data_IF_281669727101
#
_entry.id   IF_281669727101
#
_cell.length_a   1.000
_cell.length_b   1.000
_cell.length_c   1.000
_cell.angle_alpha   90.00
_cell.angle_beta   90.00
_cell.angle_gamma   90.00
#
_symmetry.space_group_name_H-M   'P 1'
#
loop_
_entity.id
_entity.type
_entity.pdbx_description
1 polymer ?
#
# COMPACT_ATOMS: atom_id res chain seq x y z
N UNK A 1 20.85 27.23 34.35
CA UNK A 1 19.99 27.21 33.47
C UNK A 1 19.58 25.59 32.88
N UNK A 2 18.86 25.03 32.82
CA UNK A 2 18.46 23.78 32.34
C UNK A 2 18.16 23.77 31.09
N UNK A 3 19.16 22.90 30.32
CA UNK A 3 18.96 23.21 28.59
C UNK A 3 18.13 21.92 28.60
N UNK A 4 16.61 21.96 28.52
CA UNK A 4 15.28 21.52 28.07
C UNK A 4 16.10 20.15 26.62
N UNK A 5 16.59 19.45 26.79
CA UNK A 5 16.28 18.42 25.35
C UNK A 5 15.46 18.50 24.38
N UNK A 6 14.98 19.15 23.61
CA UNK A 6 14.23 19.52 22.42
C UNK A 6 14.13 18.18 21.72
N UNK A 7 13.55 16.64 22.39
CA UNK A 7 13.38 15.61 22.04
C UNK A 7 12.25 16.09 20.42
N UNK A 8 12.94 15.89 19.47
CA UNK A 8 12.38 15.96 18.01
C UNK A 8 11.65 15.14 18.06
N UNK A 9 10.22 15.29 18.07
CA UNK A 9 8.96 14.07 18.08
C UNK A 9 9.17 13.72 16.31
N UNK A 10 9.70 12.60 16.18
CA UNK A 10 9.34 11.84 14.93
C UNK A 10 8.12 11.63 14.21
N UNK A 11 7.23 11.85 15.15
CA UNK A 11 5.61 11.89 14.77
C UNK A 11 5.05 13.11 15.76
N UNK A 12 4.30 14.22 14.58
CA UNK A 12 4.04 14.86 15.09
C UNK A 12 1.99 14.78 15.72
N UNK A 13 1.51 15.05 16.52
CA UNK A 13 0.47 15.01 17.16
C UNK A 13 -0.59 15.33 16.35
N UNK A 14 -0.94 16.20 14.95
CA UNK A 14 -1.15 16.36 14.05
C UNK A 14 -1.01 15.17 13.07
N UNK A 15 -0.11 14.40 12.43
CA UNK A 15 -0.09 13.46 12.32
C UNK A 15 -1.12 12.15 13.00
N UNK A 16 -0.65 12.01 13.96
CA UNK A 16 -1.76 10.88 14.38
C UNK A 16 -3.34 11.66 14.26
N UNK A 17 -3.54 12.57 14.60
CA UNK A 17 -4.75 12.93 14.53
C UNK A 17 -5.34 12.87 13.03
N UNK A 18 -4.92 12.88 12.22
CA UNK A 18 -4.74 12.85 10.68
C UNK A 18 -5.20 11.14 10.43
N UNK A 19 -4.18 10.47 10.67
CA UNK A 19 -4.29 8.74 10.71
C UNK A 19 -5.25 7.95 11.55
N UNK A 20 -6.02 8.89 12.50
CA UNK A 20 -6.49 8.44 13.41
C UNK A 20 -8.23 8.55 12.47
N UNK A 21 -8.65 9.60 11.92
CA UNK A 21 -9.94 10.23 11.46
C UNK A 21 -9.84 9.06 10.19
N UNK A 22 -8.59 8.86 9.19
CA UNK A 22 -8.37 7.52 8.34
C UNK A 22 -8.59 6.74 9.52
N UNK A 23 -8.45 6.18 9.79
CA UNK A 23 -9.02 4.71 10.58
C UNK A 23 -10.59 4.77 10.46
N UNK A 24 -11.11 5.81 11.73
CA UNK A 24 -12.31 5.90 11.84
C UNK A 24 -13.50 5.87 10.16
N UNK A 25 -12.56 6.25 9.35
CA UNK A 25 -13.99 5.90 8.32
C UNK A 25 -13.70 4.65 7.82
N UNK A 26 -12.43 3.94 7.54
CA UNK A 26 -12.12 3.00 7.37
C UNK A 26 -12.60 1.94 8.17
N UNK A 27 -13.27 2.33 9.49
CA UNK A 27 -13.99 1.09 10.65
C UNK A 27 -15.24 1.02 10.07
N UNK A 28 -16.19 2.79 9.78
CA UNK A 28 -17.46 2.98 9.32
C UNK A 28 -17.58 2.12 8.05
N UNK A 29 -16.35 2.44 7.07
CA UNK A 29 -17.00 1.33 5.64
C UNK A 29 -16.97 -0.15 6.46
N UNK A 30 -16.00 -0.91 6.99
CA UNK A 30 -16.01 -1.69 7.32
C UNK A 30 -17.44 -2.06 8.15
N UNK A 31 -18.28 -1.73 8.59
CA UNK A 31 -19.29 -1.62 9.64
C UNK A 31 -20.69 -1.82 8.39
N UNK A 32 -20.30 -1.02 7.92
CA UNK A 32 -21.32 -0.52 6.39
C UNK A 32 -21.02 -1.66 5.29
N UNK A 33 -20.12 -2.48 5.08
CA UNK A 33 -19.75 -3.69 4.61
C UNK A 33 -20.58 -4.84 5.30
N UNK A 34 -20.48 -4.75 6.83
CA UNK A 34 -21.13 -5.62 7.32
C UNK A 34 -21.56 -5.94 8.60
N UNK A 35 -22.63 -5.64 8.92
CA UNK A 35 -23.59 -4.96 10.10
C UNK A 35 -23.01 -5.79 11.49
N UNK A 36 -23.03 -6.95 10.68
CA UNK A 36 -22.25 -7.99 11.29
C UNK A 36 -21.15 -7.83 13.05
N UNK A 37 -20.09 -7.20 12.01
CA UNK A 37 -19.18 -6.71 12.50
C UNK A 37 -17.89 -7.73 12.21
N UNK A 38 -17.05 -7.73 12.51
CA UNK A 38 -15.34 -8.90 12.99
C UNK A 38 -15.88 -9.91 13.74
N UNK A 39 -16.38 -11.19 12.97
CA UNK A 39 -16.67 -12.58 13.48
C UNK A 39 -14.99 -13.17 13.76
N UNK A 40 -15.09 -13.96 14.79
CA UNK A 40 -14.08 -14.35 15.45
C UNK A 40 -14.04 -15.80 15.77
N UNK A 41 -13.05 -16.14 14.90
CA UNK A 41 -13.12 -17.90 15.41
C UNK A 41 -12.73 -18.57 16.51
N UNK A 42 -13.48 -19.01 17.41
CA UNK A 42 -13.42 -19.15 18.61
C UNK A 42 -12.47 -19.67 19.09
N UNK A 43 -11.73 -20.84 18.38
CA UNK A 43 -10.43 -21.53 18.82
C UNK A 43 -9.03 -20.67 18.44
N UNK A 44 -8.67 -20.28 17.66
CA UNK A 44 -7.66 -19.43 17.50
C UNK A 44 -8.08 -18.37 17.20
N UNK A 45 -8.83 -17.44 18.02
CA UNK A 45 -8.75 -15.86 18.11
C UNK A 45 -8.60 -14.99 17.03
N UNK A 46 -8.37 -15.27 15.60
CA UNK A 46 -8.52 -14.46 14.81
C UNK A 46 -9.91 -14.26 14.17
N UNK A 47 -9.83 -12.99 13.36
CA UNK A 47 -10.62 -13.13 12.19
C UNK A 47 -10.88 -13.70 11.36
N UNK A 48 -12.35 -14.09 11.21
CA UNK A 48 -12.94 -14.89 10.16
C UNK A 48 -13.95 -13.42 9.58
N UNK A 49 -13.41 -13.82 7.87
CA UNK A 49 -14.02 -12.88 6.87
C UNK A 49 -15.53 -13.25 6.81
N UNK A 50 -16.33 -12.89 6.87
CA UNK A 50 -17.61 -12.91 6.12
C UNK A 50 -17.67 -12.65 4.66
N UNK A 51 -18.46 -13.70 4.24
CA UNK A 51 -18.75 -13.88 2.20
C UNK A 51 -18.99 -11.73 2.36
N UNK A 52 -19.91 -11.22 2.35
CA UNK A 52 -19.92 -9.84 2.19
C UNK A 52 -18.56 -9.57 1.75
N UNK A 53 -17.56 -9.73 3.31
CA UNK A 53 -16.13 -8.94 3.34
C UNK A 53 -15.20 -9.46 2.31
N UNK A 54 -15.23 -10.83 2.15
CA UNK A 54 -14.74 -11.62 0.57
C UNK A 54 -15.19 -10.80 -0.78
N UNK A 55 -16.13 -10.99 -0.84
CA UNK A 55 -16.87 -9.93 -2.15
C UNK A 55 -16.39 -8.71 -2.48
N UNK A 56 -16.63 -7.90 -1.26
CA UNK A 56 -16.03 -6.39 -0.83
C UNK A 56 -14.08 -6.55 -0.96
N UNK A 57 -14.06 -7.11 -0.82
CA UNK A 57 -12.48 -6.93 -0.96
C UNK A 57 -12.19 -7.27 -2.95
N UNK A 58 -12.64 -8.68 -3.05
CA UNK A 58 -12.33 -8.70 -4.32
C UNK A 58 -12.55 -7.39 -5.36
N UNK A 59 -13.93 -7.11 -5.22
CA UNK A 59 -13.98 -5.72 -5.75
C UNK A 59 -13.33 -4.83 -5.76
N UNK A 60 -12.88 -4.46 -4.59
CA UNK A 60 -12.10 -3.27 -3.94
C UNK A 60 -10.97 -3.97 -4.69
N UNK A 61 -9.90 -4.87 -4.52
CA UNK A 61 -8.95 -5.16 -4.94
C UNK A 61 -8.89 -5.03 -7.01
N UNK A 62 -9.91 -5.44 -7.79
CA UNK A 62 -10.56 -5.08 -9.15
C UNK A 62 -10.40 -3.32 -9.33
N UNK A 63 -11.33 -2.41 -8.22
CA UNK A 63 -11.17 -1.33 -8.06
C UNK A 63 -9.79 -0.42 -7.82
N UNK A 64 -8.65 -1.45 -7.14
CA UNK A 64 -7.67 -0.73 -7.25
C UNK A 64 -6.88 -1.06 -8.37
N UNK A 65 -7.09 -2.68 -9.16
CA UNK A 65 -6.27 -2.37 -9.92
C UNK A 65 -6.34 -1.50 -11.61
N UNK A 66 -7.55 -1.36 -11.67
CA UNK A 66 -8.36 -0.37 -12.66
C UNK A 66 -7.64 0.96 -12.37
N UNK A 67 -7.86 1.49 -11.07
CA UNK A 67 -6.74 2.99 -10.49
C UNK A 67 -5.41 2.88 -10.93
N UNK A 68 -4.65 1.90 -10.51
CA UNK A 68 -3.37 1.42 -10.97
C UNK A 68 -2.73 1.60 -12.42
N UNK A 69 -3.72 1.16 -13.26
CA UNK A 69 -3.81 1.38 -14.43
C UNK A 69 -4.15 2.53 -15.32
N UNK A 70 -5.28 2.66 -14.91
CA UNK A 70 -5.68 4.25 -15.76
C UNK A 70 -5.29 5.49 -15.03
N UNK A 71 -5.16 5.31 -13.76
CA UNK A 71 -4.78 6.71 -12.82
C UNK A 71 -3.67 7.25 -12.61
N UNK A 72 -3.45 6.23 -11.95
CA UNK A 72 -1.45 6.34 -11.38
C UNK A 72 -0.35 5.95 -12.52
N UNK A 73 -0.75 4.88 -13.36
CA UNK A 73 0.35 4.45 -14.74
C UNK A 73 0.01 5.75 -15.76
N UNK A 74 1.46 6.78 -15.66
CA UNK A 74 0.95 7.72 -16.17
C UNK A 74 3.11 7.68 -16.79
N UNK A 75 3.11 8.77 -18.04
CA UNK A 75 4.74 8.19 -18.91
C UNK A 75 5.46 9.19 -17.86
N UNK A 76 5.22 10.32 -17.24
CA UNK A 76 6.43 10.56 -15.90
C UNK A 76 6.67 9.09 -14.81
N UNK A 77 5.57 8.78 -14.14
CA UNK A 77 5.91 8.19 -12.91
C UNK A 77 6.83 6.35 -13.71
N UNK A 78 6.22 6.16 -14.83
CA UNK A 78 6.24 5.04 -15.11
C UNK A 78 8.10 5.50 -15.79
N UNK A 79 8.69 6.98 -15.59
CA UNK A 79 10.00 7.02 -16.53
C UNK A 79 10.83 6.82 -15.03
N UNK A 80 10.03 6.82 -13.92
CA UNK A 80 10.76 6.88 -12.75
C UNK A 80 10.70 8.27 -12.03
N UNK A 81 9.63 9.26 -12.14
CA UNK A 81 9.71 10.57 -11.94
C UNK A 81 8.80 10.55 -10.46
N UNK A 82 9.49 10.62 -9.52
CA UNK A 82 8.58 10.74 -8.22
C UNK A 82 7.76 11.92 -8.73
N UNK A 83 6.26 10.98 -8.57
CA UNK A 83 4.90 12.33 -8.58
C UNK A 83 4.39 11.63 -7.68
N UNK A 84 3.98 12.64 -6.77
CA UNK A 84 2.76 12.32 -5.79
C UNK A 84 1.32 12.04 -6.72
N UNK A 85 0.45 12.01 -5.72
CA UNK A 85 -1.34 11.89 -6.22
C UNK A 85 -1.26 13.40 -6.24
N UNK A 86 -1.81 13.69 -7.25
CA UNK A 86 -2.37 15.36 -7.35
C UNK A 86 -4.06 14.99 -6.73
N UNK A 87 -4.76 15.82 -6.16
CA UNK A 87 -6.40 16.12 -5.65
C UNK A 87 -7.02 15.48 -6.41
N UNK A 88 -6.93 15.32 -7.69
CA UNK A 88 -7.82 14.55 -8.72
C UNK A 88 -7.63 13.45 -8.77
N UNK A 89 -6.39 12.75 -8.33
CA UNK A 89 -5.90 11.05 -8.76
C UNK A 89 -6.55 10.75 -7.57
N UNK A 90 -7.12 11.03 -6.45
CA UNK A 90 -7.36 10.33 -5.23
C UNK A 90 -8.53 9.63 -5.15
N UNK A 91 -8.36 8.00 -5.11
CA UNK A 91 -9.42 6.77 -5.67
C UNK A 91 -10.70 7.03 -4.56
N UNK A 92 -11.61 6.04 -4.47
CA UNK A 92 -12.88 5.95 -3.59
C UNK A 92 -12.26 5.09 -2.41
N UNK A 93 -13.10 5.10 -1.70
CA UNK A 93 -12.85 4.91 0.07
C UNK A 93 -12.31 3.47 -0.08
N UNK A 94 -12.84 2.16 -0.71
CA UNK A 94 -12.46 1.27 -0.68
C UNK A 94 -11.24 0.64 -1.37
N UNK A 95 -10.38 1.48 -2.15
CA UNK A 95 -9.21 1.40 -3.41
C UNK A 95 -8.53 1.81 -1.98
N UNK A 96 -8.57 3.15 -1.26
CA UNK A 96 -7.84 3.79 -0.50
C UNK A 96 -7.53 3.01 0.94
N UNK A 97 -8.43 1.90 1.49
CA UNK A 97 -8.35 1.37 2.19
C UNK A 97 -7.25 -0.06 1.61
N UNK A 98 -7.75 -0.23 0.51
CA UNK A 98 -6.22 -1.86 0.06
C UNK A 98 -5.70 -1.12 0.05
N UNK A 99 -5.28 0.22 -0.60
CA UNK A 99 -3.86 1.21 -0.45
C UNK A 99 -2.87 0.92 0.88
N UNK A 100 -3.60 1.28 1.67
CA UNK A 100 -3.31 1.88 2.79
C UNK A 100 -2.59 -0.07 3.95
N UNK A 101 -3.79 -0.77 3.39
CA UNK A 101 -3.13 -2.42 3.59
C UNK A 101 -2.26 -2.72 3.06
N UNK A 102 -2.45 -2.51 1.89
CA UNK A 102 -1.11 -3.24 1.26
C UNK A 102 0.50 -2.05 1.65
N UNK A 103 0.33 -1.21 1.99
CA UNK A 103 1.49 -0.51 2.48
C UNK A 103 1.68 -0.62 3.96
N UNK A 104 1.27 -1.74 4.52
CA UNK A 104 1.16 -2.05 6.11
C UNK A 104 2.04 -2.91 5.50
N UNK A 105 2.85 -3.98 4.38
CA UNK A 105 3.53 -4.62 4.22
C UNK A 105 4.60 -4.52 3.70
N UNK A 106 5.61 -3.61 4.17
CA UNK A 106 6.58 -2.98 3.89
C UNK A 106 7.66 -3.67 2.20
N UNK A 107 7.15 -4.52 2.47
CA UNK A 107 8.36 -5.59 1.71
C UNK A 107 7.80 -6.22 0.83
N UNK A 108 6.38 -6.59 0.78
CA UNK A 108 5.89 -7.22 -0.25
C UNK A 108 5.20 -5.85 -0.87
N UNK A 109 4.92 -4.71 -0.43
CA UNK A 109 4.86 -3.32 -1.36
C UNK A 109 6.08 -3.32 -2.07
N UNK A 110 7.14 -2.90 -1.39
CA UNK A 110 8.66 -2.72 -2.40
C UNK A 110 8.54 -3.58 -3.04
N UNK A 111 8.88 -5.25 -3.64
CA UNK A 111 8.62 -6.50 -4.61
C UNK A 111 7.39 -5.93 -5.44
N UNK A 112 6.55 -5.75 -5.39
CA UNK A 112 5.43 -5.54 -6.10
C UNK A 112 5.78 -4.44 -6.72
N UNK A 113 6.17 -3.30 -6.46
CA UNK A 113 7.07 -1.74 -6.98
C UNK A 113 8.02 -1.97 -7.56
N UNK A 114 8.93 -3.39 -7.54
CA UNK A 114 10.01 -3.47 -8.31
C UNK A 114 9.21 -4.38 -9.39
N UNK A 115 8.80 -5.26 -9.82
CA UNK A 115 8.12 -6.30 -10.35
C UNK A 115 6.82 -5.94 -11.22
N UNK A 116 5.98 -5.92 -10.31
CA UNK A 116 4.80 -5.63 -11.18
C UNK A 116 4.18 -4.20 -11.41
N UNK A 117 4.40 -3.55 -10.82
CA UNK A 117 4.22 -2.15 -10.19
C UNK A 117 4.58 -0.93 -10.35
N UNK A 118 5.96 -0.83 -11.22
CA UNK A 118 7.48 -0.31 -10.98
C UNK A 118 6.75 1.54 -11.08
N UNK A 119 5.93 1.91 -11.62
CA UNK A 119 5.20 3.63 -11.27
C UNK A 119 4.18 3.54 -10.14
N UNK A 120 4.02 2.60 -9.13
CA UNK A 120 3.47 3.03 -7.84
C UNK A 120 4.49 3.42 -6.85
N UNK A 121 5.70 2.79 -6.67
CA UNK A 121 6.84 3.64 -6.03
C UNK A 121 6.74 5.00 -6.21
N UNK A 122 6.57 5.51 -6.92
CA UNK A 122 6.67 7.04 -7.89
C UNK A 122 5.59 7.88 -7.01
N UNK A 123 4.55 6.92 -6.44
CA UNK A 123 3.34 8.21 -5.63
C UNK A 123 3.97 8.55 -4.42
N UNK A 124 4.91 8.07 -3.95
CA UNK A 124 5.79 8.19 -2.51
C UNK A 124 4.92 7.52 -0.84
N UNK A 125 4.74 8.31 -0.04
CA UNK A 125 4.22 8.08 1.06
C UNK A 125 2.69 8.02 0.70
N UNK A 126 1.78 7.19 1.40
CA UNK A 126 0.11 6.94 1.72
C UNK A 126 -0.02 8.72 1.86
N UNK A 127 -1.21 8.66 1.07
CA UNK A 127 -1.81 10.22 0.85
C UNK A 127 -2.32 11.29 2.06
N UNK A 128 -1.95 10.97 3.45
CA UNK A 128 -2.93 12.04 4.51
C UNK A 128 -2.94 13.14 4.90
N UNK A 129 -2.07 13.46 4.77
CA UNK A 129 -1.66 14.70 5.07
C UNK A 129 -1.74 15.64 3.47
N UNK A 130 -2.33 16.60 3.46
CA UNK A 130 -2.96 17.29 2.26
C UNK A 130 -3.32 16.81 1.26
N UNK A 131 -4.29 16.14 1.45
CA UNK A 131 -5.09 15.15 0.33
C UNK A 131 -6.22 14.22 1.04
N UNK A 132 -6.19 13.17 2.08
CA UNK A 132 -7.37 12.50 2.28
C UNK A 132 -7.88 13.09 3.59
N UNK A 133 -7.65 13.96 4.42
CA UNK A 133 -7.64 14.94 5.63
C UNK A 133 -8.78 15.66 4.91
N UNK A 134 -8.49 16.14 3.77
CA UNK A 134 -9.80 17.46 3.39
C UNK A 134 -11.08 17.02 2.84
N UNK A 135 -10.82 15.16 1.98
CA UNK A 135 -11.69 15.07 1.56
C UNK A 135 -12.57 14.18 2.91
N UNK A 136 -12.20 14.63 4.41
CA UNK A 136 -13.07 14.05 5.13
C UNK A 136 -13.67 15.09 6.02
N UNK A 137 -15.04 15.07 5.56
CA UNK A 137 -15.76 15.88 7.03
C UNK A 137 -15.92 15.59 8.01
N UNK A 138 -16.58 16.41 8.83
CA UNK A 138 -16.34 16.24 10.60
C UNK A 138 -17.55 15.04 10.91
N UNK A 139 -18.15 14.00 10.21
CA UNK A 139 -18.75 12.94 10.45
C UNK A 139 -17.81 12.07 9.70
N UNK A 140 -16.86 11.94 9.41
CA UNK A 140 -15.99 11.11 8.86
C UNK A 140 -16.62 9.96 7.82
N UNK A 141 -17.26 11.07 6.54
CA UNK A 141 -17.45 10.32 5.42
C UNK A 141 -16.60 11.17 4.28
N UNK A 142 -16.48 10.39 3.56
CA UNK A 142 -15.49 10.47 1.96
C UNK A 142 -16.17 11.09 1.79
N UNK A 143 -15.75 12.59 0.69
CA UNK A 143 -16.32 14.24 0.07
C UNK A 143 -15.32 14.34 -1.09
N UNK A 144 -15.31 13.66 -2.18
CA UNK A 144 -14.75 13.49 -3.00
C UNK A 144 -15.45 15.16 -3.84
N UNK A 145 -14.28 16.11 -4.85
CA UNK A 145 -15.05 16.84 -5.34
C UNK A 145 -15.68 15.90 -6.96
N UNK A 146 -16.65 16.91 -7.64
CA UNK A 146 -17.21 16.40 -8.83
C UNK A 146 -15.88 16.41 -9.96
N UNK A 147 -14.87 16.86 -10.00
CA UNK A 147 -13.72 16.82 -10.28
C UNK A 147 -13.03 15.45 -10.29
N UNK A 148 -13.10 15.11 -9.03
CA UNK A 148 -12.24 13.67 -8.61
C UNK A 148 -13.53 12.57 -9.27
N UNK A 149 -14.44 13.03 -8.88
CA UNK A 149 -15.85 11.45 -9.63
C UNK A 149 -15.35 11.89 -11.00
N UNK A 150 -15.44 12.93 -11.62
CA UNK A 150 -15.48 12.75 -13.51
C UNK A 150 -14.34 12.13 -13.93
N UNK A 151 -13.07 12.59 -13.34
CA UNK A 151 -11.72 11.88 -14.03
C UNK A 151 -11.77 10.39 -13.70
N UNK A 152 -11.94 9.66 -12.12
CA UNK A 152 -12.42 8.62 -11.55
C UNK A 152 -13.46 7.54 -12.95
N UNK A 153 -14.54 8.41 -13.49
CA UNK A 153 -15.77 7.65 -13.95
C UNK A 153 -15.13 7.67 -15.42
N UNK A 154 -14.32 8.90 -16.05
CA UNK A 154 -14.23 8.55 -17.41
C UNK A 154 -12.82 8.00 -17.78
N UNK A 155 -11.92 7.54 -16.44
CA UNK A 155 -11.09 7.07 -17.14
C UNK A 155 -11.27 5.23 -16.36
N UNK A 156 -12.11 5.01 -15.53
CA UNK A 156 -11.81 3.65 -15.04
C UNK A 156 -13.46 3.09 -15.39
N UNK A 157 -14.22 3.75 -15.82
CA UNK A 157 -16.00 3.46 -16.17
C UNK A 157 -16.58 3.08 -15.47
N UNK A 158 -16.25 3.05 -14.16
CA UNK A 158 -16.86 2.56 -12.67
C UNK A 158 -17.33 3.56 -11.90
N UNK A 159 -18.57 3.74 -11.28
CA UNK A 159 -19.14 5.10 -10.59
C UNK A 159 -17.99 4.80 -9.10
N UNK A 160 -17.60 6.45 -9.07
CA UNK A 160 -16.80 6.33 -7.74
C UNK A 160 -17.40 6.13 -6.77
N UNK A 161 -18.91 6.61 -6.12
CA UNK A 161 -19.45 6.47 -5.32
C UNK A 161 -20.50 5.00 -5.53
N UNK A 162 -20.14 3.85 -6.48
CA UNK A 162 -20.99 2.38 -6.73
C UNK A 162 -21.18 2.20 -5.44
N UNK A 163 -22.65 1.77 -5.36
CA UNK A 163 -23.40 1.82 -4.13
C UNK A 163 -22.54 1.11 -2.76
N UNK A 164 -22.44 2.04 -2.29
CA UNK A 164 -21.08 1.80 -0.95
C UNK A 164 -21.13 0.72 -0.71
N UNK A 165 -22.11 -0.61 -0.58
CA UNK A 165 -21.71 -2.08 -0.18
C UNK A 165 -22.77 -2.35 -1.19
N UNK A 166 -22.87 -2.95 -2.44
CA UNK A 166 -23.46 -3.90 -3.16
C UNK A 166 -23.22 -5.22 -2.69
N UNK A 167 -23.38 -5.72 -1.38
CA UNK A 167 -23.45 -7.26 -0.77
C UNK A 167 -23.98 -7.77 -1.96
N UNK A 168 -24.47 -7.62 -3.24
CA UNK A 168 -25.25 -8.53 -4.22
C UNK A 168 -23.28 -9.01 -4.43
N UNK A 169 -23.50 -10.18 -3.79
CA UNK A 169 -23.14 -11.81 -4.16
C UNK A 169 -23.23 -12.06 -6.03
N UNK A 170 -24.05 -11.31 -6.63
CA UNK A 170 -24.40 -11.49 -8.18
C UNK A 170 -23.26 -10.47 -8.71
N UNK A 171 -22.75 -10.92 -9.50
CA UNK A 171 -21.82 -10.68 -10.31
C UNK A 171 -20.64 -11.67 -10.82
N UNK A 172 -20.36 -10.95 -12.09
CA UNK A 172 -18.87 -11.67 -12.69
C UNK A 172 -18.01 -10.89 -12.98
N UNK A 173 -16.85 -11.52 -12.74
CA UNK A 173 -15.49 -10.72 -12.90
C UNK A 173 -14.48 -11.00 -13.91
N UNK A 174 -13.82 -10.54 -15.12
CA UNK A 174 -12.85 -11.04 -16.07
C UNK A 174 -11.77 -11.44 -15.45
N UNK A 175 -11.13 -12.35 -15.97
CA UNK A 175 -9.96 -13.12 -15.89
C UNK A 175 -9.21 -13.68 -16.94
N UNK A 176 -7.68 -13.29 -17.14
CA UNK A 176 -7.53 -13.82 -18.23
C UNK A 176 -6.76 -14.98 -18.39
N UNK A 177 -6.80 -16.00 -19.26
CA UNK A 177 -6.26 -17.51 -18.89
C UNK A 177 -4.60 -17.30 -18.52
N UNK A 178 -3.83 -17.97 -18.01
CA UNK A 178 -2.19 -17.99 -17.79
C UNK A 178 -1.35 -18.68 -18.83
N UNK A 179 -2.52 -19.88 -19.58
CA UNK A 179 -1.84 -20.56 -20.06
C UNK A 179 -2.17 -19.85 -21.56
N UNK A 180 -3.34 -18.97 -22.47
CA UNK A 180 -3.74 -18.83 -23.04
C UNK A 180 -4.03 -17.45 -23.61
N UNK A 181 -3.98 -16.80 -22.49
CA UNK A 181 -4.33 -15.24 -22.08
C UNK A 181 -5.92 -14.68 -22.84
N UNK A 182 -6.93 -15.91 -22.82
CA UNK A 182 -8.08 -15.35 -23.14
C UNK A 182 -8.53 -14.93 -21.58
N UNK A 183 -9.69 -13.64 -22.16
CA UNK A 183 -10.70 -13.28 -20.91
C UNK A 183 -11.68 -14.09 -21.12
N UNK A 184 -11.62 -14.50 -19.76
CA UNK A 184 -12.91 -15.80 -18.97
C UNK A 184 -13.40 -14.75 -18.07
N UNK A 185 -15.32 -14.96 -18.33
CA UNK A 185 -15.86 -14.25 -17.23
C UNK A 185 -16.15 -15.12 -16.01
N UNK A 186 -15.81 -15.21 -14.88
CA UNK A 186 -16.38 -15.82 -13.99
C UNK A 186 -17.24 -15.45 -13.17
N UNK A 187 -17.71 -16.40 -12.20
CA UNK A 187 -18.75 -16.03 -11.17
C UNK A 187 -18.15 -15.29 -9.77
N UNK A 188 -18.59 -14.24 -9.29
CA UNK A 188 -17.61 -14.25 -7.85
C UNK A 188 -17.96 -15.14 -6.90
N UNK A 189 -19.17 -15.31 -6.69
CA UNK A 189 -20.12 -16.78 -5.92
C UNK A 189 -20.51 -17.42 -7.05
N UNK A 190 -20.60 -18.86 -6.82
CA UNK A 190 -20.71 -19.82 -7.10
C UNK A 190 -21.85 -20.77 -6.52
N UNK A 191 -21.59 -20.36 -5.25
CA UNK A 191 -22.39 -21.42 -4.49
C UNK A 191 -23.46 -20.99 -4.36
N UNK A 192 -24.58 -22.00 -4.08
CA UNK A 192 -25.61 -21.92 -3.55
C UNK A 192 -25.74 -23.41 -2.34
N UNK A 193 -27.13 -23.43 -1.40
CA UNK A 193 -27.12 -24.96 -0.82
C UNK A 193 -26.36 -26.08 -1.12
N UNK A 194 -26.83 -26.29 -2.86
CA UNK A 194 -26.96 -27.67 -2.95
C UNK A 194 -25.97 -27.54 -3.95
N UNK A 195 -24.19 -26.49 -3.96
CA UNK A 195 -23.44 -26.61 -4.86
C UNK A 195 -22.15 -26.12 -4.44
N UNK A 196 -21.24 -26.98 -4.85
CA UNK A 196 -19.86 -26.52 -4.31
C UNK A 196 -19.71 -25.32 -4.65
N UNK A 197 -18.83 -24.56 -3.20
CA UNK A 197 -18.40 -23.08 -3.45
C UNK A 197 -17.35 -22.78 -4.51
N UNK A 198 -17.24 -22.25 -5.33
CA UNK A 198 -16.03 -22.59 -6.44
C UNK A 198 -15.82 -20.72 -7.24
N UNK A 199 -16.81 -19.82 -6.75
CA UNK A 199 -16.53 -18.78 -6.94
C UNK A 199 -15.54 -17.94 -7.03
N UNK A 200 -14.95 -16.51 -7.74
CA UNK A 200 -13.57 -15.77 -7.64
C UNK A 200 -13.15 -15.54 -6.65
N UNK A 201 -14.39 -15.29 -5.34
CA UNK A 201 -14.25 -14.66 -4.10
C UNK A 201 -14.43 -15.71 -2.98
N UNK A 202 -14.59 -17.24 -3.43
CA UNK A 202 -14.86 -18.29 -2.65
C UNK A 202 -13.41 -19.56 -2.50
N UNK A 203 -13.10 -19.95 -0.96
CA UNK A 203 -11.83 -20.30 -1.02
C UNK A 203 -11.70 -21.75 -2.09
N UNK A 204 -12.15 -22.25 -2.53
CA UNK A 204 -12.06 -23.28 -3.57
C UNK A 204 -12.09 -22.91 -4.89
N UNK A 205 -12.02 -21.71 -5.47
CA UNK A 205 -11.53 -20.87 -6.76
C UNK A 205 -11.58 -22.07 -8.02
N UNK A 206 -12.44 -22.40 -8.51
CA UNK A 206 -12.30 -23.19 -9.87
C UNK A 206 -13.00 -22.91 -11.14
N UNK A 207 -12.46 -23.07 -12.07
CA UNK A 207 -12.97 -22.71 -13.25
C UNK A 207 -12.17 -22.60 -14.65
N UNK A 208 -13.37 -23.33 -15.87
CA UNK A 208 -12.22 -23.53 -16.76
C UNK A 208 -12.35 -22.51 -17.70
N UNK A 209 -11.17 -22.41 -18.51
CA UNK A 209 -10.69 -21.37 -19.75
C UNK A 209 -11.72 -21.67 -20.94
N UNK A 210 -12.69 -20.83 -21.86
CA UNK A 210 -13.34 -21.33 -22.87
C UNK A 210 -12.64 -21.73 -24.08
N UNK A 211 -11.65 -21.22 -24.24
CA UNK A 211 -10.47 -21.90 -25.54
C UNK A 211 -9.38 -22.71 -25.38
N UNK A 212 -8.49 -22.60 -24.23
CA UNK A 212 -7.58 -23.94 -23.90
C UNK A 212 -8.52 -25.06 -23.04
N UNK A 213 -9.64 -24.68 -22.42
CA UNK A 213 -9.94 -25.95 -21.73
C UNK A 213 -9.28 -26.69 -20.43
N UNK A 214 -8.36 -25.50 -20.28
CA UNK A 214 -7.57 -26.19 -18.79
C UNK A 214 -8.20 -25.40 -17.59
N UNK A 215 -8.25 -26.29 -16.36
CA UNK A 215 -8.80 -25.61 -15.57
C UNK A 215 -7.77 -24.68 -14.46
N UNK A 216 -8.34 -24.15 -14.08
CA UNK A 216 -7.93 -23.15 -13.27
C UNK A 216 -8.22 -23.45 -11.96
N UNK A 217 -7.46 -23.35 -10.55
CA UNK A 217 -8.29 -23.75 -9.37
C UNK A 217 -7.43 -22.25 -8.38
N UNK A 218 -7.40 -21.86 -7.60
CA UNK A 218 -6.58 -20.65 -6.78
C UNK A 218 -5.51 -20.52 -6.53
N UNK A 219 -4.34 -21.80 -7.36
CA UNK A 219 -2.96 -21.92 -7.33
C UNK A 219 -2.44 -20.96 -7.79
N UNK A 220 -3.26 -20.08 -9.02
CA UNK A 220 -1.67 -19.10 -9.31
C UNK A 220 -1.42 -17.86 -8.33
N UNK A 221 -2.34 -17.15 -7.52
CA UNK A 221 -2.26 -16.31 -6.05
C UNK A 221 -1.40 -16.87 -5.32
N UNK A 222 -1.79 -18.25 -4.68
CA UNK A 222 -1.19 -18.50 -3.67
C UNK A 222 0.04 -19.17 -3.94
N UNK A 223 0.81 -19.76 -4.97
CA UNK A 223 1.98 -20.78 -5.58
C UNK A 223 3.11 -18.66 -6.05
N UNK A 224 2.16 -17.90 -6.60
CA UNK A 224 2.88 -16.53 -6.77
C UNK A 224 2.92 -16.13 -5.41
N UNK A 225 2.70 -16.19 -4.20
CA UNK A 225 3.53 -15.68 -3.31
C UNK A 225 4.34 -16.50 -2.58
N UNK A 226 4.19 -17.71 -2.46
CA UNK A 226 5.09 -18.32 -1.87
C UNK A 226 7.00 -18.21 -3.00
N UNK A 227 6.57 -18.52 -4.58
CA UNK A 227 7.58 -18.81 -5.77
C UNK A 227 8.72 -16.94 -5.35
N UNK A 228 7.64 -16.23 -5.18
CA UNK A 228 8.07 -14.46 -5.03
C UNK A 228 8.69 -14.03 -3.95
N UNK A 229 8.70 -15.19 -2.53
CA UNK A 229 9.04 -15.41 -1.00
C UNK A 229 10.72 -16.35 -1.70
N UNK A 230 10.35 -17.08 -2.16
CA UNK A 230 11.53 -18.00 -2.78
C UNK A 230 12.68 -17.53 -3.33
N UNK A 231 12.45 -16.64 -4.36
CA UNK A 231 13.10 -15.34 -5.08
C UNK A 231 14.08 -14.61 -4.80
N UNK A 232 12.66 -13.92 -3.66
CA UNK A 232 12.94 -12.78 -2.97
C UNK A 232 14.49 -13.14 -2.14
N UNK A 233 14.11 -14.39 -1.44
CA UNK A 233 15.50 -15.03 -0.67
C UNK A 233 16.79 -15.15 -1.17
N UNK A 234 16.68 -15.72 -2.52
CA UNK A 234 17.46 -16.03 -3.44
C UNK A 234 18.60 -14.38 -4.24
N UNK A 235 17.51 -13.82 -4.40
CA UNK A 235 17.93 -12.22 -4.88
C UNK A 235 18.59 -11.63 -3.05
N UNK A 236 18.08 -11.65 -1.94
CA UNK A 236 18.85 -11.41 -0.90
C UNK A 236 20.25 -11.71 -0.59
N UNK A 237 20.05 -13.50 -1.35
CA UNK A 237 21.10 -13.97 -0.79
C UNK A 237 22.06 -13.50 -1.42
N UNK A 238 22.31 -13.65 -3.00
CA UNK A 238 22.93 -13.15 -3.69
C UNK A 238 23.44 -12.27 -4.40
N UNK A 239 23.12 -11.05 -3.68
CA UNK A 239 22.98 -9.52 -4.08
C UNK A 239 23.34 -9.02 -3.10
N UNK A 240 22.98 -9.26 -2.00
CA UNK A 240 23.25 -8.89 -0.59
C UNK A 240 24.09 -9.11 0.62
N UNK A 241 24.53 -10.37 0.58
CA UNK A 241 25.13 -10.94 1.84
C UNK A 241 26.77 -10.84 1.81
N UNK A 242 27.52 -9.99 0.66
CA UNK A 242 28.77 -10.08 0.55
C UNK A 242 28.51 -8.61 0.49
N UNK A 243 27.28 -7.67 0.71
CA UNK A 243 27.58 -5.68 0.79
C UNK A 243 26.85 -5.37 1.56
N UNK A 244 26.57 -5.92 2.60
CA UNK A 244 25.78 -5.59 3.91
C UNK A 244 26.39 -5.67 4.87
N UNK A 245 27.45 -5.46 5.23
CA UNK A 245 28.06 -5.17 6.66
C UNK A 245 27.23 -4.12 7.27
N UNK A 246 26.04 -4.18 7.70
CA UNK A 246 25.60 -3.31 8.53
C UNK A 246 26.69 -2.43 9.72
N UNK A 247 27.28 -1.59 9.53
CA UNK A 247 28.51 -1.30 11.06
C UNK A 247 27.56 -0.92 11.89
N UNK A 248 27.29 -1.92 13.18
CA UNK A 248 26.17 -1.77 14.23
C UNK A 248 27.16 -1.35 14.97
N UNK A 249 28.21 -0.63 14.79
CA UNK A 249 29.07 -0.07 16.17
C UNK A 249 28.43 1.58 16.61
N UNK A 250 27.27 2.22 15.94
CA UNK A 250 26.83 3.66 16.18
C UNK A 250 25.81 4.07 17.29
N UNK A 251 25.41 2.62 18.05
CA UNK A 251 24.46 2.76 18.94
C UNK A 251 24.20 2.11 19.84
N UNK A 252 25.90 1.70 20.76
CA UNK A 252 25.23 1.62 21.95
C UNK A 252 26.44 1.85 23.04
N UNK A 253 26.67 3.32 23.49
CA UNK A 253 27.16 4.11 24.11
C UNK A 253 26.47 3.51 25.48
N UNK A 254 26.73 2.83 25.93
CA UNK A 254 26.30 2.04 27.43
C UNK A 254 26.69 3.80 28.26
N UNK A 255 25.54 4.62 28.66
CA UNK A 255 25.50 4.68 30.28
C UNK A 255 25.62 3.83 31.21
N UNK A 256 27.24 3.76 32.22
CA UNK A 256 27.69 2.62 33.21
C UNK A 256 28.12 3.82 33.27
N UNK A 257 27.77 4.47 34.74
CA UNK A 257 28.94 5.21 35.63
C UNK A 257 29.23 4.73 36.89
N UNK A 258 30.71 4.55 37.22
CA UNK A 258 31.51 4.30 38.13
C UNK A 258 32.75 4.86 37.95
N UNK A 259 33.24 6.10 38.67
CA UNK A 259 34.28 6.58 39.08
C UNK A 259 35.74 6.07 38.61
N UNK A 260 36.80 6.64 38.15
CA UNK A 260 38.13 7.17 38.95
C UNK A 260 38.68 8.00 38.28
N UNK A 261 39.02 9.16 38.44
CA UNK A 261 40.56 10.44 38.54
C UNK A 261 41.52 9.79 37.65
N UNK A 262 41.60 10.38 36.49
CA UNK A 262 43.13 11.06 36.71
C UNK A 262 43.32 11.67 35.12
N UNK A 263 44.17 12.83 34.88
CA UNK A 263 44.25 13.60 33.84
C UNK A 263 44.84 13.65 32.80
N UNK A 264 44.29 13.89 31.90
CA UNK A 264 45.55 14.66 29.99
C UNK A 264 46.21 13.55 29.44
N UNK A 265 46.82 13.85 28.08
CA UNK A 265 47.01 14.79 27.23
C UNK A 265 46.41 14.71 25.67
N UNK A 266 46.58 15.66 24.97
CA UNK A 266 45.61 16.30 23.87
C UNK A 266 46.01 15.42 22.77
N UNK A 267 44.88 15.35 21.80
CA UNK A 267 45.01 15.02 20.15
C UNK A 267 45.95 15.39 19.07
N UNK A 268 46.51 14.93 18.10
CA UNK A 268 47.05 15.23 17.00
C UNK A 268 45.99 15.38 15.99
N UNK A 269 46.44 15.85 14.49
CA UNK A 269 45.61 15.82 13.53
C UNK A 269 45.09 14.92 12.49
N UNK A 270 43.65 15.80 11.96
CA UNK A 270 43.38 14.99 10.83
C UNK A 270 44.25 15.25 9.10
N UNK A 271 44.30 14.38 8.44
CA UNK A 271 45.11 14.90 6.76
C UNK A 271 43.58 15.66 5.91
N UNK A 272 43.88 16.40 5.24
CA UNK A 272 43.12 17.16 3.90
C UNK A 272 43.32 16.22 2.90
N UNK A 273 43.03 16.31 1.95
CA UNK A 273 42.97 16.61 0.77
C UNK A 273 41.74 16.88 -0.04
N UNK A 274 41.46 17.83 -0.36
CA UNK A 274 40.77 19.33 -1.13
C UNK A 274 40.70 18.48 -2.44
N UNK A 275 40.02 17.90 -3.79
CA UNK A 275 40.23 18.86 -5.58
C UNK A 275 38.46 19.18 -5.72
N UNK A 276 38.30 20.59 -5.72
CA UNK A 276 37.72 21.64 -6.58
C UNK A 276 37.26 21.08 -7.74
N UNK A 277 35.93 20.75 -7.90
CA UNK A 277 35.28 21.10 -9.66
C UNK A 277 34.11 22.34 -9.06
N UNK A 278 34.28 23.41 -9.90
CA UNK A 278 33.36 24.87 -9.68
C UNK A 278 33.23 25.12 -11.24
N UNK A 279 31.93 25.19 -11.71
CA UNK A 279 31.81 26.15 -12.25
C UNK A 279 29.85 26.26 -12.08
N UNK A 280 29.84 26.83 -11.11
CA UNK A 280 28.76 28.06 -11.85
C UNK A 280 27.32 28.63 -12.37
N UNK A 281 26.63 28.63 -11.48
CA UNK A 281 25.08 29.04 -12.71
C UNK A 281 24.34 29.02 -11.46
N UNK A 282 23.93 30.70 -11.33
CA UNK A 282 22.93 31.56 -10.11
C UNK A 282 22.16 31.06 -10.12
N UNK A 283 20.64 30.84 -9.02
CA UNK A 283 19.38 31.52 -9.54
C UNK A 283 19.04 31.11 -7.59
N UNK A 284 19.01 31.89 -6.77
CA UNK A 284 18.45 32.49 -5.72
C UNK A 284 17.00 32.23 -6.10
N UNK A 285 16.08 31.41 -5.41
CA UNK A 285 14.70 31.61 -4.88
C UNK A 285 14.59 31.28 -3.64
N UNK A 286 14.08 32.35 -2.97
CA UNK A 286 13.64 32.50 -1.28
C UNK A 286 12.25 31.18 -0.78
N UNK A 287 12.55 29.98 -0.19
CA UNK A 287 11.62 29.65 0.35
C UNK A 287 11.43 30.51 1.74
N UNK A 288 10.05 31.05 1.30
CA UNK A 288 9.33 32.40 2.77
C UNK A 288 8.19 31.04 2.57
N UNK A 289 7.70 30.49 4.14
CA UNK A 289 7.06 29.91 4.48
C UNK A 289 5.45 29.17 3.46
N UNK A 290 5.34 28.15 3.93
CA UNK A 290 3.83 27.73 4.04
C UNK A 290 4.34 26.07 4.21
#
# INVERSE_FOLDING_TARGET
>A
MSTKRKVLGFVSVDKVKAHLKVMTMFHKLHLAVDEGGVQVDADTNLPIATQAQEVFLVKAVERFTLWLEHVVKTACRTAGQKAPLTSNEMPPLDVLMILHSFMLSPWNFFEDCVREYPFLASIGLFPLQHRMVELIDEHYNYQPTSAQVELWESRTGQPLFKETISNSVEGKISIKCPHCTTTNQVRLISGSLDKPMTGFAELNFQTTCSECYLNHDDTPLATSIEESLKRGEEIWNSHFEDKYQPDYTMYYTQCSGSGNNTPRPPSPPAPNCARSCSVSGESTVYYDNL
#
